data_IF_497713963141
#
_entry.id   IF_497713963141
#
_cell.length_a   1.000
_cell.length_b   1.000
_cell.length_c   1.000
_cell.angle_alpha   90.00
_cell.angle_beta   90.00
_cell.angle_gamma   90.00
#
_symmetry.space_group_name_H-M   'P 1'
#
loop_
_entity.id
_entity.type
_entity.pdbx_description
1 polymer ?
#
# COMPACT_ATOMS: atom_id res chain seq x y z
N UNK A 1 -16.23 -8.90 15.79
CA UNK A 1 -15.31 -8.19 14.80
C UNK A 1 -16.02 -8.00 13.88
N UNK A 2 -16.46 -7.20 12.70
CA UNK A 2 -17.39 -7.22 11.85
C UNK A 2 -16.46 -6.65 10.56
N UNK A 3 -16.86 -7.42 9.56
CA UNK A 3 -15.87 -6.96 8.02
C UNK A 3 -15.14 -5.66 8.09
N UNK A 4 -15.78 -4.70 8.60
CA UNK A 4 -15.06 -3.58 8.74
C UNK A 4 -14.12 -3.11 8.81
N UNK A 5 -14.01 -3.52 10.62
CA UNK A 5 -13.27 -3.76 11.54
C UNK A 5 -11.81 -4.53 10.93
N UNK A 6 -12.21 -5.68 10.39
CA UNK A 6 -11.57 -6.80 9.87
C UNK A 6 -10.31 -5.87 8.74
N UNK A 7 -10.74 -5.41 7.57
CA UNK A 7 -10.53 -4.34 7.10
C UNK A 7 -9.82 -3.39 7.32
N UNK A 8 -10.24 -2.69 8.28
CA UNK A 8 -9.46 -1.25 8.93
C UNK A 8 -7.73 -2.06 9.87
N UNK A 9 -7.83 -3.23 10.29
CA UNK A 9 -6.90 -3.92 10.90
C UNK A 9 -5.95 -3.98 10.09
N UNK A 10 -6.25 -4.35 9.08
CA UNK A 10 -5.40 -4.98 7.64
C UNK A 10 -4.74 -3.69 7.01
N UNK A 11 -5.67 -2.67 6.78
CA UNK A 11 -4.90 -1.34 5.79
C UNK A 11 -3.89 -0.56 6.99
N UNK A 12 -4.60 -0.73 8.78
CA UNK A 12 -3.05 -0.25 9.64
C UNK A 12 -2.02 -0.91 9.76
N UNK A 13 -2.43 -2.40 9.81
CA UNK A 13 -0.92 -3.21 9.19
C UNK A 13 -0.23 -3.39 8.04
N UNK A 14 -0.87 -3.05 7.06
CA UNK A 14 -0.34 -2.71 5.95
C UNK A 14 1.10 -1.55 5.74
N UNK A 15 -0.18 -0.03 6.45
CA UNK A 15 1.01 0.86 6.53
C UNK A 15 1.98 0.94 7.16
N UNK A 16 1.76 0.26 8.43
CA UNK A 16 3.07 -0.03 9.52
C UNK A 16 3.82 -1.08 8.89
N UNK A 17 3.53 -1.79 7.50
CA UNK A 17 4.89 -3.01 6.97
C UNK A 17 5.50 -1.78 6.19
N UNK A 18 4.76 -1.29 5.31
CA UNK A 18 5.49 0.06 4.65
C UNK A 18 6.36 0.67 5.10
N UNK A 19 5.72 1.43 6.41
CA UNK A 19 6.49 2.32 6.97
C UNK A 19 7.77 2.16 7.77
N UNK A 20 7.83 0.34 8.06
CA UNK A 20 8.73 -0.38 8.21
C UNK A 20 9.83 -0.18 6.95
N UNK A 21 9.34 -0.65 5.66
CA UNK A 21 10.27 -1.14 4.50
C UNK A 21 10.72 -0.06 3.89
N UNK A 22 10.00 1.31 4.21
CA UNK A 22 10.46 2.71 3.36
C UNK A 22 10.60 3.85 3.91
N UNK A 23 10.75 3.55 5.41
CA UNK A 23 10.81 4.79 6.18
C UNK A 23 9.54 5.85 5.94
N UNK A 24 8.58 5.47 6.40
CA UNK A 24 7.32 6.22 5.92
C UNK A 24 7.57 7.28 6.88
N UNK A 25 6.93 9.07 6.61
CA UNK A 25 7.16 9.58 7.60
C UNK A 25 5.39 9.76 8.28
N UNK A 26 4.93 10.78 9.63
CA UNK A 26 3.46 10.71 9.56
C UNK A 26 2.53 11.07 8.78
N UNK A 27 2.73 11.75 8.05
CA UNK A 27 2.14 12.34 6.60
C UNK A 27 2.15 11.15 5.72
N UNK A 28 2.78 10.60 5.09
CA UNK A 28 2.75 9.67 4.02
C UNK A 28 1.80 8.79 4.40
N UNK A 29 2.06 8.27 5.82
CA UNK A 29 1.26 6.82 6.56
C UNK A 29 -0.35 7.61 6.30
N UNK A 30 -0.26 8.69 7.07
CA UNK A 30 -1.83 9.17 6.84
C UNK A 30 -2.33 9.33 5.32
N UNK A 31 -1.78 9.51 4.35
CA UNK A 31 -1.94 9.51 2.86
C UNK A 31 -2.55 8.26 2.44
N UNK A 32 -1.65 7.68 2.80
CA UNK A 32 -1.48 6.16 2.48
C UNK A 32 -2.53 5.31 3.11
N UNK A 33 -2.95 5.38 4.26
CA UNK A 33 -3.98 5.12 4.76
C UNK A 33 -5.52 5.27 4.26
N UNK A 34 -5.44 6.71 4.54
CA UNK A 34 -6.89 7.22 3.84
C UNK A 34 -6.96 6.71 2.22
N UNK A 35 -6.08 6.89 1.74
CA UNK A 35 -6.15 6.16 0.10
C UNK A 35 -6.63 4.71 0.20
N UNK A 36 -6.47 3.52 0.96
CA UNK A 36 -6.62 2.17 1.38
C UNK A 36 -8.47 2.28 1.62
N UNK A 37 -8.50 3.38 2.35
CA UNK A 37 -9.53 3.49 3.40
C UNK A 37 -10.69 3.83 1.98
N UNK A 38 -10.52 4.76 1.01
CA UNK A 38 -11.06 5.64 -0.63
C UNK A 38 -11.22 3.95 -1.49
N UNK A 39 -9.90 3.69 -1.78
CA UNK A 39 -10.17 2.68 -3.16
C UNK A 39 -9.64 1.66 -2.38
N UNK A 40 -9.36 1.02 -1.72
CA UNK A 40 -8.47 -0.28 -1.37
C UNK A 40 -7.36 -0.92 -1.59
N UNK A 41 -6.51 -1.74 -0.57
CA UNK A 41 -4.85 -2.07 -1.09
C UNK A 41 -4.61 -1.94 -2.64
N UNK A 42 -5.54 -2.90 -3.21
CA UNK A 42 -5.13 -3.34 -4.88
C UNK A 42 -5.51 -2.29 -5.33
N UNK A 43 -6.08 -1.64 -5.68
CA UNK A 43 -6.42 -0.23 -6.49
C UNK A 43 -5.86 0.76 -5.95
N UNK A 44 -4.47 0.90 -5.10
CA UNK A 44 -4.02 1.97 -4.56
C UNK A 44 -2.57 1.89 -5.22
N UNK A 45 -1.78 0.38 -5.25
CA UNK A 45 -0.95 0.08 -6.28
C UNK A 45 -1.71 0.62 -7.60
N UNK A 46 -2.13 0.11 -8.18
CA UNK A 46 -3.06 0.83 -9.71
C UNK A 46 -2.58 1.92 -9.99
N UNK A 47 -3.43 2.78 -8.64
CA UNK A 47 -3.19 4.57 -9.19
C UNK A 47 -2.28 5.39 -8.10
N UNK A 48 -0.92 4.81 -7.62
CA UNK A 48 -0.49 5.12 -7.00
C UNK A 48 0.27 6.79 -7.49
N UNK A 49 0.21 7.39 -8.55
CA UNK A 49 0.65 8.60 -9.23
C UNK A 49 -0.42 9.30 -8.95
N UNK A 50 -1.69 9.29 -8.44
CA UNK A 50 -2.70 10.17 -7.90
C UNK A 50 -2.79 10.44 -6.40
N UNK A 51 -1.76 9.60 -5.98
CA UNK A 51 -1.47 10.04 -4.57
C UNK A 51 -0.26 10.86 -4.32
N UNK A 52 -0.39 12.41 -3.73
CA UNK A 52 0.20 13.25 -3.30
C UNK A 52 1.79 12.95 -2.62
N UNK A 53 2.11 12.00 -2.94
CA UNK A 53 3.72 11.69 -1.57
C UNK A 53 4.49 12.31 -2.57
N UNK A 54 5.77 12.29 -1.74
CA UNK A 54 7.15 12.63 -2.11
C UNK A 54 7.66 11.47 -2.84
N UNK A 55 8.29 12.46 -4.13
CA UNK A 55 9.08 11.49 -5.22
C UNK A 55 9.56 10.19 -4.33
N UNK A 56 10.58 10.45 -3.94
CA UNK A 56 11.16 9.40 -2.92
C UNK A 56 10.58 8.34 -2.81
N UNK A 57 9.03 8.77 -1.58
CA UNK A 57 8.37 7.63 -1.63
C UNK A 57 7.87 7.01 -2.43
N UNK A 58 6.99 7.48 -3.13
CA UNK A 58 6.58 7.18 -4.74
C UNK A 58 7.37 6.12 -5.48
N UNK A 59 8.62 6.36 -6.08
CA UNK A 59 9.68 5.59 -6.36
C UNK A 59 10.29 4.28 -5.31
N UNK A 60 10.19 4.12 -4.45
CA UNK A 60 9.97 3.21 -3.43
C UNK A 60 8.92 2.24 -3.60
N UNK A 61 7.94 2.63 -3.51
CA UNK A 61 6.02 2.53 -3.51
C UNK A 61 6.08 1.44 -5.09
N UNK A 62 6.52 2.07 -6.08
CA UNK A 62 6.77 1.42 -7.23
C UNK A 62 8.11 0.21 -7.63
N UNK A 63 8.77 0.07 -6.86
CA UNK A 63 9.54 -1.10 -6.84
C UNK A 63 8.68 -1.95 -5.89
N UNK A 64 7.95 -1.50 -4.70
CA UNK A 64 7.17 -2.54 -3.70
C UNK A 64 5.97 -3.38 -5.16
N UNK A 65 5.65 -2.56 -5.74
CA UNK A 65 4.61 -2.80 -6.85
C UNK A 65 5.18 -3.82 -7.68
N UNK A 66 6.11 -3.82 -8.37
CA UNK A 66 6.90 -4.23 -9.46
C UNK A 66 7.42 -6.13 -8.48
N UNK A 67 7.91 -5.84 -7.28
CA UNK A 67 7.76 -7.17 -6.46
C UNK A 67 6.49 -7.77 -6.32
N UNK A 68 5.58 -7.31 -6.07
CA UNK A 68 3.99 -8.01 -5.66
C UNK A 68 3.79 -8.68 -6.58
N UNK A 69 3.98 -7.74 -7.94
CA UNK A 69 3.50 -8.44 -9.62
C UNK A 69 4.27 -9.73 -9.71
N UNK A 70 5.59 -9.36 -9.14
CA UNK A 70 6.62 -10.61 -9.60
C UNK A 70 5.86 -11.87 -8.99
N UNK A 71 5.51 -11.52 -7.62
CA UNK A 71 5.61 -12.56 -6.70
C UNK A 71 3.90 -13.58 -7.33
N UNK A 72 3.44 -12.68 -7.55
CA UNK A 72 1.48 -13.04 -7.75
C UNK A 72 1.56 -14.00 -9.04
N UNK A 73 2.48 -13.23 -10.21
CA UNK A 73 2.70 -14.08 -11.08
C UNK A 73 3.08 -15.58 -11.38
N UNK A 74 4.24 -15.46 -10.17
CA UNK A 74 4.94 -16.80 -9.68
C UNK A 74 3.35 -17.51 -9.16
N UNK A 75 2.70 -17.30 -8.25
CA UNK A 75 1.31 -17.92 -7.69
C UNK A 75 0.08 -18.77 -8.26
N UNK A 76 0.39 -17.66 -9.43
CA UNK A 76 -0.93 -18.03 -10.65
C UNK A 76 -1.01 -19.16 -11.65
N UNK A 77 1.00 -19.34 -11.58
CA UNK A 77 1.14 -20.63 -12.64
C UNK A 77 1.55 -22.36 -12.04
N UNK A 78 0.29 -22.21 -11.09
CA UNK A 78 0.55 -23.25 -10.67
C UNK A 78 -0.39 -23.98 -10.87
#
# INVERSE_FOLDING_TARGET
MNFEELKEMEYIKCVGLLAELIDLDTDAKEKIHKSFQNIGIKNFFLHLESVDLPTEISEKLKSIKAIIEIVDVKRGRA
#
